data_IF_986533372861
#
_entry.id   IF_986533372861
#
_cell.length_a   1.000
_cell.length_b   1.000
_cell.length_c   1.000
_cell.angle_alpha   90.00
_cell.angle_beta   90.00
_cell.angle_gamma   90.00
#
_symmetry.space_group_name_H-M   'P 1'
#
loop_
_entity.id
_entity.type
_entity.pdbx_description
1 polymer ?
#
# COMPACT_ATOMS: atom_id res chain seq x y z
N UNK A 1 -11.57 2.85 -25.43
CA UNK A 1 -10.18 2.20 -24.22
C UNK A 1 -9.44 1.41 -24.64
N UNK A 2 -8.16 1.43 -24.88
CA UNK A 2 -7.41 0.14 -25.53
C UNK A 2 -7.33 -0.49 -23.63
N UNK A 3 -7.77 -1.86 -24.29
CA UNK A 3 -7.65 -2.96 -23.30
C UNK A 3 -5.86 -3.07 -22.62
N UNK A 4 -5.20 -2.26 -22.10
CA UNK A 4 -4.46 -2.41 -21.42
C UNK A 4 -4.08 -3.63 -20.83
N UNK A 5 -3.47 -5.46 -21.38
CA UNK A 5 -3.84 -6.59 -20.62
C UNK A 5 -3.59 -5.78 -18.99
N UNK A 6 -4.15 -6.93 -18.24
CA UNK A 6 -4.27 -6.55 -16.69
C UNK A 6 -2.97 -7.49 -16.44
N UNK A 7 -2.17 -6.38 -15.17
CA UNK A 7 -1.24 -7.15 -14.81
C UNK A 7 -1.43 -8.89 -14.08
N UNK A 8 -0.84 -9.95 -14.70
CA UNK A 8 -0.85 -11.40 -14.59
C UNK A 8 -0.25 -12.04 -13.56
N UNK A 9 0.07 -11.48 -12.66
CA UNK A 9 0.74 -12.22 -11.24
C UNK A 9 1.36 -11.39 -9.86
N UNK A 10 1.34 -11.52 -9.09
CA UNK A 10 1.11 -10.77 -8.03
C UNK A 10 2.96 -10.21 -8.00
N UNK A 11 3.88 -11.24 -8.80
CA UNK A 11 5.08 -10.95 -8.71
C UNK A 11 5.72 -9.72 -9.49
N UNK A 12 4.87 -9.83 -10.35
CA UNK A 12 4.49 -8.88 -11.39
C UNK A 12 3.81 -6.94 -11.16
N UNK A 13 2.52 -7.50 -10.10
CA UNK A 13 1.99 -6.23 -9.26
C UNK A 13 2.92 -6.00 -8.55
N UNK A 14 3.85 -6.52 -7.74
CA UNK A 14 4.76 -5.76 -7.07
C UNK A 14 5.37 -4.78 -7.23
N UNK A 15 6.49 -4.91 -8.29
CA UNK A 15 7.16 -3.62 -8.83
C UNK A 15 6.25 -2.07 -9.26
N UNK A 16 5.46 -2.51 -10.07
CA UNK A 16 4.17 -1.44 -10.23
C UNK A 16 3.42 -0.66 -9.26
N UNK A 17 2.82 -1.57 -7.86
CA UNK A 17 2.54 -1.45 -6.82
C UNK A 17 3.57 -0.15 -6.06
N UNK A 18 4.97 -0.39 -6.07
CA UNK A 18 6.01 0.45 -5.59
C UNK A 18 6.04 1.08 -6.19
N UNK A 19 6.10 1.46 -7.56
CA UNK A 19 6.10 2.82 -8.33
C UNK A 19 5.13 3.73 -8.28
N UNK A 20 3.99 3.14 -7.42
CA UNK A 20 2.86 3.72 -7.55
C UNK A 20 2.83 4.41 -5.59
N UNK A 21 3.94 4.47 -5.08
CA UNK A 21 3.88 4.51 -3.90
C UNK A 21 5.93 4.98 -3.26
N UNK A 22 5.97 6.09 -4.40
CA UNK A 22 7.72 6.66 -4.73
C UNK A 22 8.34 7.27 -3.53
N UNK A 23 7.24 8.12 -3.35
CA UNK A 23 7.26 9.25 -2.10
C UNK A 23 7.51 8.80 -0.86
N UNK A 24 8.35 8.57 -0.28
CA UNK A 24 8.52 8.62 1.49
C UNK A 24 7.42 9.04 2.19
N UNK A 25 6.66 10.13 1.78
CA UNK A 25 5.34 10.58 2.74
C UNK A 25 3.87 10.00 2.42
N UNK A 26 4.23 9.11 1.35
CA UNK A 26 2.53 8.35 0.74
C UNK A 26 3.00 7.25 1.55
N UNK A 27 4.10 6.46 1.51
CA UNK A 27 4.38 5.28 2.55
C UNK A 27 4.54 5.33 3.98
N UNK A 28 5.06 6.56 4.52
CA UNK A 28 4.49 6.91 5.58
C UNK A 28 2.91 6.90 6.06
N UNK A 29 2.17 8.26 5.23
CA UNK A 29 0.83 7.71 5.69
C UNK A 29 0.45 6.53 5.76
N UNK A 30 0.31 5.76 4.60
CA UNK A 30 -0.18 3.75 4.10
C UNK A 30 0.67 3.30 5.65
N UNK A 31 1.51 3.78 6.44
CA UNK A 31 1.73 3.13 7.56
C UNK A 31 1.05 3.18 8.93
N UNK A 32 0.93 5.34 8.93
CA UNK A 32 0.39 5.70 10.04
C UNK A 32 -1.27 5.18 9.84
N UNK A 33 -1.44 5.04 8.82
CA UNK A 33 -3.26 4.58 8.88
C UNK A 33 -3.66 3.20 9.17
N UNK A 34 -2.54 2.63 8.22
CA UNK A 34 -2.64 0.89 8.91
C UNK A 34 -2.17 0.71 10.20
N UNK A 35 -1.40 0.95 11.01
CA UNK A 35 -1.24 0.81 12.24
C UNK A 35 -2.28 1.40 12.76
N UNK A 36 -3.19 2.41 12.83
CA UNK A 36 -4.29 3.05 13.06
C UNK A 36 -5.60 2.53 13.09
N UNK A 37 -5.68 1.58 11.60
CA UNK A 37 -6.32 0.64 11.50
C UNK A 37 -6.13 -0.87 12.56
N UNK A 38 -5.20 -1.28 12.01
CA UNK A 38 -4.56 -2.27 13.37
C UNK A 38 -5.43 -2.24 14.82
N UNK A 39 -4.68 -1.17 15.10
CA UNK A 39 -5.37 -0.97 16.80
C UNK A 39 -6.46 -0.93 16.77
N UNK A 40 -7.51 0.34 16.06
CA UNK A 40 -8.72 0.15 16.10
C UNK A 40 -9.11 -1.07 15.76
N UNK A 41 -9.27 -2.51 15.13
CA UNK A 41 -9.73 -3.37 14.90
C UNK A 41 -8.95 -4.30 16.18
N UNK A 42 -7.83 -3.96 17.30
CA UNK A 42 -8.13 -4.52 18.05
C UNK A 42 -8.40 -3.92 19.39
N UNK A 43 -8.87 -3.02 19.53
CA UNK A 43 -9.83 -3.16 20.38
C UNK A 43 -11.25 -3.04 20.10
N UNK A 44 -11.73 -3.34 18.99
CA UNK A 44 -13.02 -3.72 19.13
C UNK A 44 -13.62 -5.32 19.46
N UNK A 45 -12.33 -5.96 19.77
CA UNK A 45 -12.49 -7.32 20.58
C UNK A 45 -12.54 -7.31 21.94
N UNK A 46 -12.09 -6.63 23.09
CA UNK A 46 -12.10 -6.74 23.87
C UNK A 46 -13.66 -5.20 24.27
N UNK A 47 -13.77 -4.51 23.63
CA UNK A 47 -14.65 -3.88 23.96
C UNK A 47 -16.16 -4.11 23.36
N UNK A 48 -16.19 -5.07 22.48
CA UNK A 48 -17.64 -5.41 22.04
C UNK A 48 -18.14 -4.57 21.11
N UNK A 49 -17.25 -3.52 20.41
CA UNK A 49 -17.73 -2.59 19.64
C UNK A 49 -17.34 -2.68 17.91
N UNK A 50 -18.46 -2.99 17.20
CA UNK A 50 -18.08 -3.42 15.94
C UNK A 50 -17.61 -2.16 15.21
N UNK A 51 -18.62 -1.14 15.79
CA UNK A 51 -18.33 0.28 14.69
C UNK A 51 -16.57 0.69 14.81
N UNK A 52 -16.22 0.17 15.57
CA UNK A 52 -14.81 0.07 16.00
C UNK A 52 -13.56 -0.11 14.66
N UNK A 53 -13.99 -1.19 14.02
CA UNK A 53 -14.03 -2.06 13.03
C UNK A 53 -13.63 -1.12 11.58
N UNK A 54 -15.32 -0.49 11.49
CA UNK A 54 -15.58 0.57 10.22
C UNK A 54 -14.56 2.16 10.46
N UNK A 55 -13.90 2.21 11.94
CA UNK A 55 -13.47 3.60 12.42
C UNK A 55 -11.88 3.16 11.29
N UNK A 56 -11.31 2.07 11.43
CA UNK A 56 -10.13 1.36 11.41
C UNK A 56 -10.55 1.38 9.84
N UNK A 57 -11.10 0.61 9.36
CA UNK A 57 -10.93 0.71 7.53
C UNK A 57 -11.12 2.52 7.11
N UNK A 58 -11.68 3.38 7.69
CA UNK A 58 -11.89 4.57 7.13
C UNK A 58 -10.48 5.22 7.64
N UNK A 59 -9.87 5.01 8.93
CA UNK A 59 -8.64 5.36 8.63
C UNK A 59 -7.23 5.29 7.89
N UNK A 60 -7.49 3.59 8.25
CA UNK A 60 -6.50 2.72 6.98
C UNK A 60 -6.34 3.72 5.38
N UNK A 61 -7.71 3.40 5.05
CA UNK A 61 -8.00 4.23 3.52
C UNK A 61 -7.95 5.29 3.34
N UNK A 62 -8.58 6.49 4.16
CA UNK A 62 -8.40 7.76 4.65
C UNK A 62 -6.64 8.30 4.38
N UNK A 63 -6.02 8.09 5.26
CA UNK A 63 -4.39 8.35 5.36
C UNK A 63 -3.75 7.95 4.17
N UNK A 64 -3.67 6.42 3.28
CA UNK A 64 -3.80 6.11 2.33
C UNK A 64 -3.87 7.10 1.37
N UNK A 65 -5.17 7.68 0.66
CA UNK A 65 -5.67 8.57 0.19
C UNK A 65 -5.05 9.79 -0.16
N UNK A 66 -5.49 10.09 0.83
CA UNK A 66 -3.87 11.53 1.23
C UNK A 66 -2.74 11.73 0.77
N UNK A 67 -1.90 10.30 0.79
CA UNK A 67 -0.46 10.09 0.28
C UNK A 67 -1.10 10.29 -0.88
N UNK A 68 -1.60 8.79 -1.70
CA UNK A 68 -1.37 9.22 -2.82
C UNK A 68 -2.41 10.62 -3.78
N UNK A 69 -3.14 11.90 -3.18
CA UNK A 69 -4.03 12.38 -3.89
C UNK A 69 -3.27 14.11 -3.74
N UNK A 70 -2.46 14.15 -2.14
CA UNK A 70 -1.70 15.03 -1.96
C UNK A 70 -0.15 15.21 -2.10
N UNK A 71 -0.12 13.64 -1.66
CA UNK A 71 1.78 13.71 -2.00
C UNK A 71 2.53 13.15 -3.48
N UNK A 72 1.93 11.92 -3.73
CA UNK A 72 2.30 11.08 -4.87
C UNK A 72 1.73 11.74 -6.15
N UNK A 73 0.66 12.66 -6.16
CA UNK A 73 0.10 12.83 -7.41
C UNK A 73 -0.78 11.86 -7.84
N UNK A 74 -1.62 10.52 -7.61
CA UNK A 74 -1.59 9.43 -8.58
C UNK A 74 -3.17 8.99 -8.11
N UNK A 75 -3.44 8.12 -8.92
CA UNK A 75 -4.98 7.44 -8.48
C UNK A 75 -4.33 6.04 -7.50
N UNK A 76 -5.01 5.89 -6.56
CA UNK A 76 -4.90 4.39 -5.55
C UNK A 76 -4.97 3.01 -6.83
N UNK A 77 -3.96 2.46 -6.66
CA UNK A 77 -3.87 1.22 -7.72
C UNK A 77 -5.21 0.38 -7.03
N UNK A 78 -5.68 0.27 -5.97
CA UNK A 78 -7.07 -0.75 -5.52
C UNK A 78 -7.99 -0.50 -6.29
N UNK A 79 -8.13 0.63 -6.84
CA UNK A 79 -9.45 0.89 -7.87
C UNK A 79 -9.24 0.08 -8.93
N UNK A 80 -8.06 -0.87 -9.14
CA UNK A 80 -8.07 -1.73 -10.34
C UNK A 80 -7.41 -3.22 -10.31
N UNK A 81 -6.84 -3.16 -9.07
CA UNK A 81 -6.60 -4.28 -8.38
C UNK A 81 -6.66 -4.52 -6.62
N UNK A 82 -7.82 -4.61 -5.94
CA UNK A 82 -8.47 -4.33 -5.00
C UNK A 82 -7.44 -5.39 -4.02
N UNK A 83 -7.76 -6.78 -4.32
CA UNK A 83 -6.66 -7.90 -2.91
C UNK A 83 -5.25 -7.44 -3.57
N UNK A 84 -5.03 -6.98 -4.58
CA UNK A 84 -3.61 -7.41 -4.96
C UNK A 84 -2.23 -5.82 -4.05
N UNK A 85 -3.57 -5.39 -4.19
CA UNK A 85 -3.21 -3.89 -3.65
C UNK A 85 -3.19 -3.85 -1.98
N UNK A 86 -4.09 -4.52 -1.64
CA UNK A 86 -4.33 -4.64 0.16
C UNK A 86 -3.34 -5.72 0.42
N UNK A 87 -3.24 -6.79 -0.45
CA UNK A 87 -1.58 -7.64 -0.04
C UNK A 87 -0.51 -6.84 -0.32
N UNK A 88 0.18 -5.64 -1.51
CA UNK A 88 1.02 -5.34 -1.22
C UNK A 88 0.97 -4.23 0.17
N UNK A 89 0.02 -3.29 0.57
CA UNK A 89 -0.01 -2.53 1.64
C UNK A 89 0.36 -3.56 2.71
N UNK A 90 0.00 -4.47 3.12
CA UNK A 90 0.32 -5.12 4.37
C UNK A 90 1.91 -6.11 3.90
N UNK A 91 2.50 -6.12 2.72
CA UNK A 91 3.85 -6.35 2.18
C UNK A 91 4.83 -5.02 2.63
N UNK A 92 4.07 -4.22 2.19
CA UNK A 92 4.86 -2.85 2.58
C UNK A 92 4.88 -2.15 3.81
N UNK A 93 3.92 -2.29 4.80
CA UNK A 93 3.77 -2.18 6.22
C UNK A 93 4.80 -3.52 7.19
N UNK A 94 4.60 -4.76 6.27
CA UNK A 94 5.38 -5.39 6.71
C UNK A 94 7.21 -5.14 6.98
N UNK A 95 7.57 -4.67 5.66
CA UNK A 95 9.38 -3.94 5.43
C UNK A 95 9.49 -2.74 5.99
N UNK A 96 8.86 -1.97 5.82
CA UNK A 96 8.77 -0.67 7.13
C UNK A 96 8.73 -0.67 8.14
N UNK A 97 7.57 -2.15 9.26
CA UNK A 97 8.16 -2.30 10.65
C UNK A 97 9.81 -2.93 10.72
N UNK A 98 9.81 -3.76 9.55
CA UNK A 98 11.60 -4.01 9.65
C UNK A 98 12.74 -3.35 9.50
N UNK A 99 12.40 -2.40 8.79
CA UNK A 99 13.65 -1.43 8.44
C UNK A 99 14.17 -1.73 7.16
N UNK A 100 12.92 -2.53 6.01
CA UNK A 100 13.87 -3.16 4.79
C UNK A 100 13.42 -2.26 3.52
N UNK A 101 12.45 -1.23 3.85
CA UNK A 101 12.14 -0.85 2.77
C UNK A 101 12.87 0.29 1.44
N UNK A 102 13.69 0.47 2.01
CA UNK A 102 14.66 1.33 1.50
C UNK A 102 15.65 -0.16 0.46
N UNK A 103 16.22 -0.69 1.33
CA UNK A 103 16.84 -1.59 0.27
C UNK A 103 15.96 -2.62 -0.43
N UNK A 104 14.57 -2.52 -0.81
CA UNK A 104 13.53 -3.39 -1.83
C UNK A 104 12.89 -2.10 -2.53
N UNK A 105 13.28 -1.16 -2.55
CA UNK A 105 13.43 0.21 -3.32
C UNK A 105 14.87 0.31 -4.08
N UNK A 106 15.55 0.06 -3.60
CA UNK A 106 17.11 0.29 -4.59
C UNK A 106 17.17 -1.56 -4.99
N UNK A 107 16.63 -2.39 -4.72
CA UNK A 107 16.64 -3.97 -5.38
C UNK A 107 15.55 -3.50 -6.74
N UNK A 108 14.68 -2.98 -6.54
CA UNK A 108 13.77 -2.62 -7.73
C UNK A 108 14.30 -1.92 -8.78
N UNK A 109 15.11 -0.72 -8.24
CA UNK A 109 15.46 0.03 -9.16
C UNK A 109 16.13 -0.55 -9.84
N UNK A 110 17.64 -1.85 -9.22
CA UNK A 110 18.30 -2.47 -10.30
C UNK A 110 18.00 -3.19 -11.08
N UNK A 111 16.61 -4.01 -10.45
CA UNK A 111 16.45 -5.09 -11.41
C UNK A 111 15.58 -4.09 -12.38
N UNK A 112 14.45 -3.03 -12.42
CA UNK A 112 14.45 -2.99 -13.49
C UNK A 112 15.32 -1.59 -14.65
N UNK A 113 16.75 -1.67 -13.85
CA UNK A 113 18.08 -0.89 -15.04
C UNK A 113 18.06 -1.86 -15.80
N UNK A 114 18.09 -3.31 -15.90
CA UNK A 114 18.76 -4.60 -16.02
C UNK A 114 17.42 -5.58 -16.91
N UNK A 115 16.48 -4.88 -17.09
CA UNK A 115 15.46 -5.16 -18.15
C UNK A 115 15.74 -4.86 -19.93
N UNK A 116 15.67 -5.68 -20.71
CA UNK A 116 16.00 -5.55 -22.16
C UNK A 116 15.31 -4.65 -22.94
N UNK A 117 15.34 -3.86 -23.35
CA UNK A 117 14.79 -2.45 -23.92
C UNK A 117 13.76 -3.57 -25.11
#
# INVERSE_FOLDING_TARGET
MSDAARIPTFQEFWPFYVSQHRKPGTRFLHFVGTTLGLVLFALAIPTGKPFLVLWGLVAAYGFAWIGHYFIEKNRPATFQYPAWSFLCDLKMYGLMWRGRMGAELERLALAGSHAPA
#
